data_IF_984552199876
#
_entry.id   IF_984552199876
#
_cell.length_a   1.000
_cell.length_b   1.000
_cell.length_c   1.000
_cell.angle_alpha   90.00
_cell.angle_beta   90.00
_cell.angle_gamma   90.00
#
_symmetry.space_group_name_H-M   'P 1'
#
loop_
_entity.id
_entity.type
_entity.pdbx_description
1 polymer ?
#
# COMPACT_ATOMS: atom_id res chain seq x y z
N UNK A 1 38.47 14.07 24.81
CA UNK A 1 36.92 14.36 23.74
C UNK A 1 36.23 13.03 23.21
N UNK A 2 35.27 12.10 23.05
CA UNK A 2 35.18 11.21 22.44
C UNK A 2 33.37 11.83 22.40
N UNK A 3 34.02 11.57 20.59
CA UNK A 3 32.33 12.77 20.17
C UNK A 3 31.65 10.80 19.82
N UNK A 4 30.73 10.87 20.52
CA UNK A 4 29.66 10.05 19.85
C UNK A 4 29.13 9.96 18.68
N UNK A 5 29.17 9.19 17.78
CA UNK A 5 28.81 9.15 16.80
C UNK A 5 27.19 8.85 16.77
N UNK A 6 26.21 8.89 15.79
CA UNK A 6 25.06 8.85 16.33
C UNK A 6 25.06 7.20 15.81
N UNK A 7 24.50 6.34 16.30
CA UNK A 7 23.93 4.78 16.05
C UNK A 7 23.03 4.50 15.66
N UNK A 8 23.11 5.21 13.89
CA UNK A 8 21.71 4.80 13.05
C UNK A 8 21.26 3.38 13.05
N UNK A 9 20.21 3.12 13.45
CA UNK A 9 19.14 1.71 13.83
C UNK A 9 19.40 0.66 13.02
N UNK A 10 19.85 -0.37 12.58
CA UNK A 10 19.65 -1.82 12.53
C UNK A 10 18.53 -1.68 11.24
N UNK A 11 19.67 -2.21 10.29
CA UNK A 11 19.53 -3.28 8.80
C UNK A 11 18.12 -2.54 8.03
N UNK A 12 17.59 -3.13 6.88
CA UNK A 12 16.70 -2.83 6.24
C UNK A 12 15.63 -3.44 6.85
N UNK A 13 14.60 -1.98 6.68
CA UNK A 13 13.07 -2.04 7.14
C UNK A 13 12.49 -3.04 6.34
N UNK A 14 11.46 -3.78 7.10
CA UNK A 14 10.20 -4.45 6.36
C UNK A 14 9.37 -4.05 6.86
N UNK A 15 8.46 -4.14 5.97
CA UNK A 15 6.92 -3.28 6.59
C UNK A 15 5.49 -4.39 5.82
N UNK A 16 4.42 -4.27 6.12
CA UNK A 16 3.14 -4.97 6.06
C UNK A 16 2.47 -3.99 5.31
N UNK A 17 2.44 -4.34 3.56
CA UNK A 17 1.83 -3.20 2.68
C UNK A 17 0.23 -3.94 3.09
N UNK A 18 -0.68 -3.41 2.81
CA UNK A 18 -1.96 -3.59 2.49
C UNK A 18 -2.74 -2.73 1.32
N UNK A 19 -3.05 -3.44 0.50
CA UNK A 19 -3.90 -2.70 -0.72
C UNK A 19 -5.03 -2.44 -0.66
N UNK A 20 -6.01 -1.47 -0.39
CA UNK A 20 -7.30 -0.98 -0.48
C UNK A 20 -7.47 -0.25 -2.14
N UNK A 21 -7.58 -1.29 -3.28
CA UNK A 21 -8.11 -0.84 -4.47
C UNK A 21 -9.70 -0.57 -4.73
N UNK A 22 -10.25 0.34 -4.73
CA UNK A 22 -11.63 0.79 -4.43
C UNK A 22 -11.93 0.32 -6.42
N UNK A 23 -11.28 0.28 -6.90
CA UNK A 23 -12.11 0.14 -8.71
C UNK A 23 -10.98 -0.83 -9.13
N UNK A 24 -11.54 -1.83 -10.16
CA UNK A 24 -11.01 -2.85 -11.16
C UNK A 24 -11.06 -2.30 -12.66
N UNK A 25 -11.30 -1.21 -12.61
CA UNK A 25 -11.77 -0.71 -14.31
C UNK A 25 -13.39 -1.64 -14.15
N UNK A 26 -13.97 -2.24 -13.28
CA UNK A 26 -15.08 -3.01 -13.67
C UNK A 26 -16.21 -1.96 -12.30
N UNK A 27 -15.94 -1.11 -12.44
CA UNK A 27 -16.49 -0.38 -10.61
C UNK A 27 -16.83 -0.95 -9.45
N UNK A 28 -15.97 -2.13 -9.59
CA UNK A 28 -16.25 -3.26 -8.07
C UNK A 28 -14.97 -2.62 -7.07
N UNK A 29 -15.72 -2.64 -5.82
CA UNK A 29 -14.78 -2.12 -4.63
C UNK A 29 -13.89 -3.80 -4.36
N UNK A 30 -12.74 -3.73 -4.58
CA UNK A 30 -11.87 -5.16 -4.26
C UNK A 30 -12.38 -5.69 -2.65
N UNK A 31 -12.85 -6.83 -2.94
CA UNK A 31 -13.21 -7.58 -1.54
C UNK A 31 -11.80 -7.52 -0.54
N UNK A 32 -12.03 -6.62 0.67
CA UNK A 32 -10.52 -7.06 1.63
C UNK A 32 -10.80 -8.92 1.77
N UNK A 33 -10.66 -9.83 1.37
CA UNK A 33 -10.37 -11.11 1.84
C UNK A 33 -8.84 -11.92 2.31
N UNK A 34 -8.03 -10.57 2.73
CA UNK A 34 -6.54 -10.94 2.94
C UNK A 34 -5.77 -11.04 1.96
N UNK A 35 -6.31 -11.61 0.75
CA UNK A 35 -5.40 -11.48 -0.60
C UNK A 35 -4.34 -10.60 -0.76
N UNK A 36 -5.07 -9.42 -0.39
CA UNK A 36 -4.62 -7.70 -0.88
C UNK A 36 -3.52 -7.38 0.72
N UNK A 37 -2.97 -8.63 0.62
CA UNK A 37 -1.65 -8.10 1.45
C UNK A 37 -0.56 -8.62 1.04
N UNK A 38 0.80 -7.84 0.79
CA UNK A 38 2.07 -7.77 0.70
C UNK A 38 2.83 -7.15 1.63
N UNK A 39 4.65 -7.61 1.54
CA UNK A 39 5.61 -7.14 2.13
C UNK A 39 6.53 -6.13 1.27
N UNK A 40 6.64 -4.89 1.78
CA UNK A 40 7.46 -3.83 0.91
C UNK A 40 9.27 -4.29 2.16
N UNK A 41 10.29 -4.41 1.55
CA UNK A 41 11.57 -4.08 2.55
C UNK A 41 12.08 -2.91 1.65
N UNK A 42 12.91 -2.04 2.57
CA UNK A 42 13.92 -1.01 2.16
C UNK A 42 14.85 -1.59 1.75
N UNK A 43 15.67 -0.75 0.87
CA UNK A 43 17.01 -1.15 0.68
C UNK A 43 17.94 -0.59 1.38
N UNK A 44 17.71 0.05 2.68
CA UNK A 44 19.00 0.67 3.42
C UNK A 44 17.71 1.13 4.56
N UNK A 45 18.52 1.64 5.51
CA UNK A 45 18.22 2.55 6.42
C UNK A 45 17.77 4.03 6.42
N UNK A 46 18.03 4.53 5.15
CA UNK A 46 17.41 6.12 4.76
C UNK A 46 16.20 5.74 4.57
N UNK A 47 15.52 4.79 3.79
CA UNK A 47 14.31 4.67 3.59
C UNK A 47 13.98 5.02 2.18
N UNK A 48 14.41 5.48 1.13
CA UNK A 48 14.97 6.11 0.01
C UNK A 48 14.06 5.36 -1.03
N UNK A 49 14.56 3.53 -0.94
CA UNK A 49 13.68 3.37 -1.90
C UNK A 49 13.49 1.10 -1.31
N UNK A 50 12.29 0.68 -2.06
CA UNK A 50 11.78 -0.71 -1.30
C UNK A 50 11.63 -1.47 -2.67
N UNK A 51 11.53 -2.68 -2.48
CA UNK A 51 11.11 -3.77 -3.32
C UNK A 51 10.50 -4.40 -2.48
N UNK A 52 9.22 -5.01 -3.05
CA UNK A 52 8.32 -5.77 -2.57
C UNK A 52 7.20 -6.82 -3.37
N UNK A 53 6.74 -7.59 -2.57
CA UNK A 53 6.03 -8.76 -3.28
C UNK A 53 4.65 -8.47 -2.57
N UNK A 54 3.28 -8.65 -3.99
CA UNK A 54 2.18 -8.70 -3.40
C UNK A 54 1.20 -9.59 -4.18
N UNK A 55 0.01 -9.64 -3.70
CA UNK A 55 -0.57 -10.47 -4.44
C UNK A 55 -1.86 -8.74 -5.11
N UNK A 56 -2.57 -8.75 -6.26
CA UNK A 56 -3.31 -7.72 -6.95
C UNK A 56 -4.37 -8.62 -7.52
N UNK A 57 -5.29 -8.54 -6.85
CA UNK A 57 -6.90 -8.79 -8.10
C UNK A 57 -6.76 -8.69 -9.53
N UNK A 58 -6.19 -7.46 -9.70
CA UNK A 58 -6.13 -6.49 -11.44
C UNK A 58 -5.19 -7.53 -12.37
N UNK A 59 -3.99 -7.34 -11.29
CA UNK A 59 -2.88 -8.11 -11.87
C UNK A 59 -2.17 -9.68 -11.99
N UNK A 60 -2.67 -9.91 -10.51
CA UNK A 60 -2.01 -11.91 -10.38
C UNK A 60 -1.27 -11.82 -9.24
N UNK A 61 -0.63 -12.47 -8.78
CA UNK A 61 -0.30 -13.17 -7.21
C UNK A 61 1.55 -13.00 -7.78
N UNK A 62 2.33 -12.88 -6.74
CA UNK A 62 3.34 -12.45 -6.48
C UNK A 62 3.62 -11.53 -7.03
N UNK A 63 3.31 -10.22 -7.42
CA UNK A 63 3.80 -9.26 -8.42
C UNK A 63 4.79 -8.38 -7.53
N UNK A 64 6.10 -8.34 -8.30
CA UNK A 64 7.09 -7.76 -8.13
C UNK A 64 6.64 -6.40 -7.59
N UNK A 65 6.52 -5.60 -6.75
CA UNK A 65 7.02 -3.74 -6.80
C UNK A 65 8.10 -3.01 -6.51
N UNK A 66 8.12 -2.13 -7.07
CA UNK A 66 9.52 -1.19 -6.61
C UNK A 66 9.07 0.09 -6.26
N UNK A 67 9.55 0.82 -5.24
CA UNK A 67 9.17 2.20 -5.18
C UNK A 67 10.52 3.10 -4.48
N UNK A 68 10.14 4.18 -4.94
CA UNK A 68 11.38 5.10 -4.27
C UNK A 68 10.80 6.48 -3.95
N UNK A 69 11.54 7.30 -3.22
CA UNK A 69 10.47 8.58 -2.81
C UNK A 69 11.05 9.72 -3.72
N UNK A 70 10.24 10.41 -4.28
CA UNK A 70 10.60 11.36 -4.93
C UNK A 70 10.62 12.88 -4.09
N UNK A 71 9.37 13.22 -3.46
CA UNK A 71 9.66 14.33 -2.49
C UNK A 71 10.02 14.21 -1.11
N UNK A 72 10.22 15.24 -0.54
CA UNK A 72 10.68 15.24 0.93
C UNK A 72 9.33 16.04 1.97
N UNK A 73 8.65 16.95 0.76
CA UNK A 73 7.66 17.38 1.54
C UNK A 73 6.32 16.88 1.26
N UNK A 74 5.46 16.72 2.16
CA UNK A 74 4.29 15.40 2.32
C UNK A 74 3.43 16.35 1.34
N UNK A 75 2.91 15.04 0.68
CA UNK A 75 1.42 15.42 -0.47
C UNK A 75 0.46 16.43 0.72
N UNK A 76 -0.07 16.87 0.28
CA UNK A 76 -0.95 17.91 1.27
C UNK A 76 -1.98 16.88 1.82
N UNK A 77 -3.00 17.21 2.46
CA UNK A 77 -3.89 16.65 3.12
C UNK A 77 -5.15 16.14 2.40
N UNK A 78 -4.66 14.90 2.12
CA UNK A 78 -6.09 14.13 1.12
C UNK A 78 -7.12 14.18 2.16
N UNK A 79 -8.39 14.29 1.59
CA UNK A 79 -9.63 14.02 2.27
C UNK A 79 -9.51 13.00 2.78
N UNK A 80 -9.74 12.86 4.17
CA UNK A 80 -9.64 11.45 4.65
C UNK A 80 -10.78 10.47 4.75
N UNK A 81 -12.04 11.31 3.58
CA UNK A 81 -13.27 10.77 2.98
C UNK A 81 -12.94 9.63 1.97
N UNK A 82 -11.61 9.92 0.98
CA UNK A 82 -11.19 8.59 0.12
C UNK A 82 -11.10 7.49 1.10
N UNK A 83 -10.47 7.18 1.85
CA UNK A 83 -10.28 6.12 2.55
C UNK A 83 -11.06 5.54 3.83
N UNK A 84 -12.41 5.12 3.29
CA UNK A 84 -13.26 4.36 4.13
C UNK A 84 -12.88 2.53 4.10
N UNK A 85 -12.97 2.28 5.04
CA UNK A 85 -13.12 0.57 5.41
C UNK A 85 -14.03 -0.16 4.75
N UNK A 86 -13.25 -1.11 4.04
CA UNK A 86 -14.06 -1.77 3.60
C UNK A 86 -15.25 -2.38 4.51
N UNK A 87 -16.59 -2.33 3.00
CA UNK A 87 -18.04 -2.90 4.19
C UNK A 87 -18.68 -3.57 2.77
N UNK A 88 -19.36 -4.64 3.25
CA UNK A 88 -19.86 -5.36 2.47
C UNK A 88 -20.79 -4.85 1.65
N UNK A 89 -22.00 -4.26 2.64
CA UNK A 89 -22.75 -3.34 2.14
C UNK A 89 -22.39 -2.27 1.20
N UNK A 90 -21.15 -1.78 0.79
CA UNK A 90 -20.61 -0.33 0.09
C UNK A 90 -20.24 -1.46 -1.39
N UNK A 91 -19.88 -2.43 -1.34
CA UNK A 91 -19.05 -3.65 -2.04
C UNK A 91 -20.89 -4.19 -2.56
N UNK A 92 -21.78 -4.62 -2.38
CA UNK A 92 -22.66 -4.98 -3.20
C UNK A 92 -23.82 -3.81 -3.49
N UNK A 93 -23.66 -2.45 -3.36
CA UNK A 93 -24.23 -1.17 -3.93
C UNK A 93 -23.14 -0.86 -5.45
N UNK A 94 -22.05 -0.58 -5.41
CA UNK A 94 -21.19 -0.55 -6.57
C UNK A 94 -21.51 -1.91 -7.89
N UNK A 95 -21.64 -2.87 -6.95
CA UNK A 95 -21.70 -4.38 -7.86
C UNK A 95 -23.29 -4.44 -8.28
N UNK A 96 -24.13 -3.89 -7.53
CA UNK A 96 -25.67 -3.63 -8.36
C UNK A 96 -25.72 -2.90 -8.95
N UNK A 97 -25.17 -1.29 -8.60
CA UNK A 97 -25.08 -0.16 -9.51
C UNK A 97 -24.79 -0.77 -10.95
N UNK A 98 -23.66 -1.48 -10.93
CA UNK A 98 -23.50 -2.25 -12.37
C UNK A 98 -24.20 -2.26 -14.08
N UNK A 99 -25.70 -3.17 -13.29
CA UNK A 99 -26.69 -3.41 -14.07
C UNK A 99 -27.88 -2.42 -14.12
N UNK A 100 -27.84 -1.24 -13.95
CA UNK A 100 -28.93 -0.63 -14.01
C UNK A 100 -28.75 0.47 -15.44
#
# INVERSE_FOLDING_TARGET
>A
SRTSEPQTGTGPLKLLLIWRGRENGEGEIQADTGSNRGVIQFSDARLLSFVGKMDFDIVGKDVEIEGFKIADVPAGKQPSSEWSEFSWGAHGREAVGRWH
#
